data_IF_733853825375
#
_entry.id   IF_733853825375
#
_cell.length_a   1.000
_cell.length_b   1.000
_cell.length_c   1.000
_cell.angle_alpha   90.00
_cell.angle_beta   90.00
_cell.angle_gamma   90.00
#
_symmetry.space_group_name_H-M   'P 1'
#
loop_
_entity.id
_entity.type
_entity.pdbx_description
1 polymer ?
#
# COMPACT_ATOMS: atom_id res chain seq x y z
N UNK A 1 -11.34 9.88 34.18
CA UNK A 1 -10.93 8.15 33.49
C UNK A 1 -11.48 8.19 31.67
N UNK A 2 -13.24 8.59 32.10
CA UNK A 2 -13.98 9.06 31.09
C UNK A 2 -13.41 9.70 29.86
N UNK A 3 -13.15 10.88 30.31
CA UNK A 3 -12.43 12.08 29.63
C UNK A 3 -11.53 11.55 28.54
N UNK A 4 -10.62 10.83 29.04
CA UNK A 4 -9.41 10.76 28.44
C UNK A 4 -9.65 9.29 27.12
N UNK A 5 -10.72 9.04 27.22
CA UNK A 5 -11.36 8.02 26.51
C UNK A 5 -12.84 8.63 25.53
N UNK A 6 -13.33 10.19 25.49
CA UNK A 6 -13.78 10.76 25.22
C UNK A 6 -13.17 11.39 23.80
N UNK A 7 -11.81 11.82 24.72
CA UNK A 7 -10.92 12.71 23.61
C UNK A 7 -10.58 11.59 22.49
N UNK A 8 -9.77 10.59 23.11
CA UNK A 8 -9.43 9.77 21.76
C UNK A 8 -10.61 9.30 20.73
N UNK A 9 -12.03 8.84 21.26
CA UNK A 9 -12.62 8.41 20.44
C UNK A 9 -13.01 9.81 19.44
N UNK A 10 -12.95 11.04 19.84
CA UNK A 10 -13.52 12.22 19.07
C UNK A 10 -12.03 12.25 18.23
N UNK A 11 -11.02 11.98 18.86
CA UNK A 11 -9.95 12.18 17.44
C UNK A 11 -9.67 11.16 16.58
N UNK A 12 -9.98 9.74 16.28
CA UNK A 12 -10.56 8.99 15.66
C UNK A 12 -11.33 9.29 14.62
N UNK A 13 -12.79 9.85 15.36
CA UNK A 13 -13.73 10.38 14.40
C UNK A 13 -12.97 11.58 13.40
N UNK A 14 -12.80 12.77 14.35
CA UNK A 14 -11.81 13.97 13.55
C UNK A 14 -11.12 13.27 12.25
N UNK A 15 -10.09 12.35 12.15
CA UNK A 15 -9.06 11.93 11.41
C UNK A 15 -9.81 10.96 10.29
N UNK A 16 -11.42 10.28 10.91
CA UNK A 16 -12.07 9.69 9.52
C UNK A 16 -12.57 10.46 9.00
N UNK A 17 -13.23 11.34 9.53
CA UNK A 17 -14.20 12.43 8.91
C UNK A 17 -13.05 13.46 7.70
N UNK A 18 -12.16 13.74 8.09
CA UNK A 18 -11.18 14.68 7.15
C UNK A 18 -10.64 13.76 6.35
N UNK A 19 -10.56 12.38 6.35
CA UNK A 19 -10.54 11.13 5.16
C UNK A 19 -11.47 10.95 4.42
N UNK A 20 -12.12 10.66 4.92
CA UNK A 20 -13.32 9.64 3.86
C UNK A 20 -14.77 10.67 3.60
N UNK A 21 -14.61 11.99 4.46
CA UNK A 21 -15.87 12.56 4.21
C UNK A 21 -17.36 11.86 5.01
N UNK A 22 -17.36 10.69 5.80
CA UNK A 22 -18.34 10.14 6.34
C UNK A 22 -17.57 9.01 7.60
N UNK A 23 -18.45 9.03 8.65
CA UNK A 23 -17.68 8.07 10.14
C UNK A 23 -19.15 7.49 10.07
N UNK A 24 -18.74 6.05 10.19
CA UNK A 24 -19.53 5.10 10.70
C UNK A 24 -19.28 4.75 11.71
N UNK A 25 -20.04 4.16 12.86
CA UNK A 25 -19.60 3.81 14.36
C UNK A 25 -18.78 2.15 14.09
N UNK A 26 -19.00 1.83 13.16
CA UNK A 26 -17.81 0.59 12.92
C UNK A 26 -16.36 1.16 12.85
N UNK A 27 -15.93 2.15 11.80
CA UNK A 27 -14.80 2.65 11.41
C UNK A 27 -13.94 3.49 13.00
N UNK A 28 -15.01 4.61 13.70
CA UNK A 28 -14.78 4.84 15.26
C UNK A 28 -14.18 3.59 16.10
N UNK A 29 -14.99 2.58 16.01
CA UNK A 29 -14.40 1.25 17.04
C UNK A 29 -13.03 0.86 16.19
N UNK A 30 -12.96 0.43 14.92
CA UNK A 30 -12.05 0.01 14.63
C UNK A 30 -10.77 0.51 14.37
N UNK A 31 -10.76 1.93 14.80
CA UNK A 31 -9.39 3.04 14.80
C UNK A 31 -9.19 2.94 15.89
N UNK A 32 -10.28 3.02 17.34
CA UNK A 32 -10.37 2.95 19.08
C UNK A 32 -9.47 1.86 19.02
N UNK A 33 -9.88 0.13 18.78
CA UNK A 33 -9.46 -0.56 19.09
C UNK A 33 -7.63 -1.45 17.94
N UNK A 34 -7.87 -0.46 17.62
CA UNK A 34 -6.20 -0.64 16.78
C UNK A 34 -6.65 -1.51 15.80
N UNK A 35 -7.54 -2.04 14.78
CA UNK A 35 -7.88 -3.18 14.05
C UNK A 35 -8.36 -2.50 12.81
N UNK A 36 -7.77 -1.18 12.57
CA UNK A 36 -7.66 -0.49 11.33
C UNK A 36 -5.71 -0.63 11.01
N UNK A 37 -5.82 -1.45 9.97
CA UNK A 37 -4.56 -1.03 8.73
C UNK A 37 -4.48 -0.42 8.08
N UNK A 38 -3.99 1.12 8.92
CA UNK A 38 -3.62 1.88 8.23
C UNK A 38 -2.48 2.22 7.74
N UNK A 39 -2.04 2.14 6.77
CA UNK A 39 -1.01 2.55 5.74
C UNK A 39 -1.31 4.68 5.48
N UNK A 40 -0.79 5.39 5.85
CA UNK A 40 -1.35 6.55 5.45
C UNK A 40 -0.13 7.07 4.69
N UNK A 41 0.51 6.48 3.62
CA UNK A 41 1.71 6.40 2.98
C UNK A 41 2.43 5.37 2.24
N UNK A 42 2.88 5.67 1.37
CA UNK A 42 3.12 5.27 -0.32
C UNK A 42 4.38 4.30 0.49
N UNK A 43 5.74 4.51 1.42
CA UNK A 43 6.02 3.62 1.55
C UNK A 43 5.81 3.07 2.57
N UNK A 44 5.07 3.33 3.47
CA UNK A 44 4.25 2.03 4.69
C UNK A 44 3.54 0.91 3.63
N UNK A 45 2.72 1.29 2.80
CA UNK A 45 1.90 0.73 2.25
C UNK A 45 3.17 -0.64 1.09
N UNK A 46 4.02 0.14 1.05
CA UNK A 46 4.99 -1.09 0.02
C UNK A 46 6.26 -1.72 1.17
N UNK A 47 6.12 -1.29 2.21
CA UNK A 47 6.84 -1.90 3.33
C UNK A 47 6.76 -3.41 3.91
N UNK A 48 5.03 -3.00 4.31
CA UNK A 48 4.33 -4.09 4.11
C UNK A 48 3.91 -5.03 3.48
N UNK A 49 3.84 -4.69 1.92
CA UNK A 49 3.47 -5.57 0.70
C UNK A 49 5.15 -6.27 0.96
N UNK A 50 6.06 -5.81 0.87
CA UNK A 50 7.16 -6.78 0.60
C UNK A 50 7.29 -7.78 1.95
N UNK A 51 6.96 -7.37 3.01
CA UNK A 51 7.48 -7.79 4.42
C UNK A 51 5.83 -9.44 4.30
N UNK A 52 4.90 -9.02 3.67
CA UNK A 52 3.97 -10.19 3.70
C UNK A 52 3.71 -11.29 2.71
N UNK A 53 4.92 -10.56 1.42
CA UNK A 53 5.58 -11.21 0.21
C UNK A 53 6.55 -12.24 0.93
N UNK A 54 7.36 -11.74 1.67
CA UNK A 54 8.63 -12.53 1.84
C UNK A 54 8.19 -13.91 3.26
N UNK A 55 6.99 -13.56 3.78
CA UNK A 55 6.31 -14.63 4.50
C UNK A 55 5.89 -15.91 3.64
N UNK A 56 5.23 -14.95 2.31
CA UNK A 56 5.18 -15.90 1.70
C UNK A 56 6.00 -16.95 0.57
N UNK A 57 7.10 -16.32 0.23
CA UNK A 57 8.14 -16.68 -0.01
C UNK A 57 8.77 -17.60 0.83
N UNK A 58 8.95 -17.53 2.22
CA UNK A 58 9.12 -18.58 3.09
C UNK A 58 8.48 -19.32 3.57
N UNK A 59 7.15 -19.25 3.38
CA UNK A 59 6.14 -20.55 3.50
C UNK A 59 6.14 -21.29 2.15
N UNK A 60 6.91 -21.05 1.13
CA UNK A 60 7.40 -21.90 -0.16
C UNK A 60 5.49 -21.48 -1.53
N UNK A 61 5.13 -20.42 -0.74
CA UNK A 61 3.70 -20.15 -1.79
C UNK A 61 4.01 -19.15 -2.72
N UNK A 62 5.11 -18.63 -3.14
CA UNK A 62 5.82 -17.49 -4.11
C UNK A 62 7.02 -17.45 -4.23
N UNK A 63 7.81 -16.77 -5.48
CA UNK A 63 9.02 -17.04 -6.04
C UNK A 63 9.75 -15.94 -5.20
N UNK A 64 11.15 -16.48 -4.73
CA UNK A 64 12.04 -15.16 -4.32
C UNK A 64 12.42 -14.38 -5.45
N UNK A 65 12.33 -14.64 -6.66
CA UNK A 65 12.64 -13.56 -7.87
C UNK A 65 12.04 -12.67 -7.96
N UNK A 66 10.64 -13.02 -7.24
CA UNK A 66 9.29 -11.80 -7.08
C UNK A 66 9.37 -10.84 -5.94
N UNK A 67 10.47 -11.69 -5.03
CA UNK A 67 10.30 -10.27 -3.86
C UNK A 67 11.81 -9.47 -3.91
N UNK A 68 12.89 -9.83 -5.21
CA UNK A 68 13.93 -9.11 -5.11
C UNK A 68 13.42 -7.89 -6.09
N UNK A 69 12.05 -8.54 -6.66
CA UNK A 69 11.73 -7.10 -7.82
C UNK A 69 11.08 -6.10 -6.67
N UNK A 70 10.21 -6.70 -6.33
CA UNK A 70 9.58 -5.69 -4.87
C UNK A 70 10.71 -4.99 -4.46
N UNK A 71 11.67 -5.67 -3.86
CA UNK A 71 12.85 -4.29 -2.56
C UNK A 71 13.59 -3.75 -4.02
N UNK A 72 13.51 -4.22 -4.90
CA UNK A 72 14.34 -3.28 -6.15
C UNK A 72 13.37 -2.10 -6.41
N UNK A 73 11.93 -2.06 -6.53
CA UNK A 73 10.93 -1.06 -7.02
C UNK A 73 10.90 -0.09 -5.37
N UNK A 74 10.81 -0.58 -4.22
CA UNK A 74 11.20 -0.19 -2.97
C UNK A 74 12.40 1.38 -3.02
N UNK A 75 13.23 0.61 -3.65
CA UNK A 75 14.97 1.57 -3.79
C UNK A 75 14.38 2.41 -4.49
N UNK A 76 14.19 1.69 -5.39
CA UNK A 76 13.59 2.96 -6.65
C UNK A 76 12.71 4.33 -6.03
N UNK A 77 11.85 3.80 -5.49
CA UNK A 77 10.54 4.74 -5.18
C UNK A 77 11.09 5.66 -3.87
N UNK A 78 12.17 4.96 -3.42
CA UNK A 78 12.53 6.56 -2.06
C UNK A 78 13.62 7.40 -3.11
N UNK A 79 14.22 6.55 -4.02
CA UNK A 79 15.28 7.43 -4.57
C UNK A 79 14.45 8.70 -5.46
N UNK A 80 12.99 8.15 -6.08
CA UNK A 80 12.37 8.92 -6.95
C UNK A 80 12.05 10.15 -6.13
N UNK A 81 11.46 9.88 -4.43
CA UNK A 81 10.90 10.97 -3.76
C UNK A 81 12.23 11.56 -3.74
N UNK A 82 13.11 10.97 -3.27
CA UNK A 82 14.31 12.39 -2.46
C UNK A 82 14.19 13.25 -3.85
N UNK A 83 14.80 12.64 -4.98
CA UNK A 83 15.16 13.38 -6.09
C UNK A 83 13.75 14.48 -6.46
N UNK A 84 12.68 14.09 -6.40
CA UNK A 84 12.09 15.22 -7.59
C UNK A 84 10.74 15.53 -6.45
N UNK A 85 10.53 14.84 -5.28
CA UNK A 85 9.99 15.66 -4.46
C UNK A 85 10.55 16.50 -3.08
N UNK A 86 11.67 15.88 -2.74
CA UNK A 86 12.50 15.87 -1.70
C UNK A 86 12.02 15.56 -0.39
N UNK A 87 11.37 14.44 -0.39
CA UNK A 87 10.79 14.21 0.76
C UNK A 87 11.03 12.61 0.95
N UNK A 88 10.93 11.64 2.04
CA UNK A 88 11.33 10.86 2.39
C UNK A 88 10.18 9.46 1.97
N UNK A 89 8.77 10.32 2.03
CA UNK A 89 7.65 9.62 1.93
C UNK A 89 6.70 10.11 1.49
N UNK A 90 5.28 9.95 0.77
CA UNK A 90 4.01 10.77 0.50
C UNK A 90 2.67 10.28 0.33
N UNK A 91 1.79 10.78 0.70
CA UNK A 91 0.22 10.59 0.95
C UNK A 91 -0.21 9.78 0.23
N UNK A 92 -1.32 8.67 0.70
CA UNK A 92 -1.66 7.76 -0.47
C UNK A 92 -2.54 8.96 -1.46
N UNK A 93 -3.37 10.10 -0.62
CA UNK A 93 -4.59 10.82 -1.37
C UNK A 93 -3.32 12.02 -2.60
N UNK A 94 -2.34 12.04 -2.61
CA UNK A 94 -1.20 12.87 -3.23
C UNK A 94 -0.59 11.94 -4.46
N UNK A 95 -1.60 10.62 -4.36
CA UNK A 95 -0.94 9.89 -5.74
C UNK A 95 -1.76 10.31 -6.53
N UNK A 96 -1.56 11.29 -7.69
CA UNK A 96 -1.75 11.63 -8.97
C UNK A 96 -1.63 10.64 -10.23
N UNK A 97 -2.68 10.51 -10.99
CA UNK A 97 -1.87 10.04 -12.32
C UNK A 97 -0.50 10.57 -13.09
N UNK A 98 -0.51 11.82 -12.61
CA UNK A 98 1.06 12.92 -12.79
C UNK A 98 2.00 11.88 -12.48
N UNK A 99 1.89 11.72 -11.05
CA UNK A 99 3.25 11.26 -10.06
C UNK A 99 3.15 9.50 -10.50
N UNK A 100 2.42 8.42 -11.24
CA UNK A 100 1.89 7.63 -11.46
C UNK A 100 3.19 7.44 -13.10
N UNK A 101 2.70 8.70 -13.85
CA UNK A 101 3.47 8.79 -15.01
C UNK A 101 5.06 9.15 -14.90
N UNK A 102 5.20 10.26 -14.06
CA UNK A 102 6.75 11.15 -13.69
C UNK A 102 7.55 9.30 -12.87
N UNK A 103 6.92 8.54 -12.16
CA UNK A 103 7.38 7.38 -11.93
C UNK A 103 7.74 6.40 -12.74
N UNK A 104 6.74 6.30 -13.48
CA UNK A 104 7.62 5.33 -14.94
C UNK A 104 8.58 5.95 -15.46
N UNK A 105 8.12 7.18 -15.92
CA UNK A 105 9.53 7.94 -16.77
C UNK A 105 10.66 8.00 -15.95
N UNK A 106 10.80 8.09 -14.73
CA UNK A 106 12.27 7.87 -14.33
C UNK A 106 12.54 6.38 -13.99
N UNK A 107 11.73 5.32 -14.14
CA UNK A 107 12.20 4.02 -14.19
C UNK A 107 12.53 3.64 -15.57
N UNK A 108 11.98 4.04 -16.60
CA UNK A 108 12.45 4.00 -17.71
C UNK A 108 13.63 5.02 -18.34
N UNK A 109 13.75 5.91 -17.91
CA UNK A 109 15.05 7.05 -18.22
C UNK A 109 16.53 7.15 -17.37
N UNK A 110 15.77 6.83 -16.02
CA UNK A 110 17.23 6.82 -15.07
C UNK A 110 17.65 5.34 -14.54
N UNK A 111 16.65 4.50 -14.42
CA UNK A 111 17.04 3.10 -14.20
C UNK A 111 16.73 2.14 -15.02
N UNK A 112 16.65 2.53 -16.37
CA UNK A 112 16.23 1.59 -17.70
C UNK A 112 15.89 0.22 -17.22
N UNK A 113 14.37 0.59 -16.77
CA UNK A 113 13.69 -0.66 -16.47
C UNK A 113 12.68 -1.16 -17.43
N UNK A 114 12.61 -2.12 -17.98
CA UNK A 114 11.66 -2.77 -18.82
C UNK A 114 10.43 -2.14 -18.52
N UNK A 115 9.31 -2.14 -19.18
CA UNK A 115 7.55 -2.00 -19.34
C UNK A 115 7.02 -2.86 -18.26
N UNK A 116 7.22 -4.51 -18.63
CA UNK A 116 6.88 -5.68 -17.66
C UNK A 116 7.40 -5.39 -15.80
N UNK A 117 8.30 -4.62 -16.23
CA UNK A 117 8.68 -4.22 -14.26
C UNK A 117 7.78 -3.09 -13.58
N UNK A 118 7.62 -1.92 -14.42
CA UNK A 118 6.46 -1.05 -14.23
C UNK A 118 5.30 -1.42 -13.76
N UNK A 119 4.86 -2.25 -15.05
CA UNK A 119 3.18 -2.76 -14.89
C UNK A 119 3.07 -3.49 -13.23
N UNK A 120 4.34 -4.13 -13.21
CA UNK A 120 3.97 -5.11 -11.77
C UNK A 120 4.24 -4.05 -10.37
N UNK A 121 4.61 -2.69 -10.85
CA UNK A 121 4.18 -1.41 -9.57
C UNK A 121 3.68 -0.49 -9.80
N UNK A 122 2.62 -0.32 -10.82
CA UNK A 122 2.18 0.69 -10.65
C UNK A 122 0.98 -0.23 -10.57
N UNK A 123 0.38 -1.36 -11.04
CA UNK A 123 -0.67 -2.19 -10.42
C UNK A 123 -1.37 -2.11 -9.33
N UNK A 124 -0.40 -2.33 -7.92
CA UNK A 124 -0.75 -2.46 -6.99
C UNK A 124 -1.12 -0.88 -6.52
N UNK A 125 -0.70 0.36 -7.37
CA UNK A 125 -1.00 1.82 -6.87
C UNK A 125 -2.35 2.18 -7.52
N UNK A 126 -2.47 1.55 -8.40
CA UNK A 126 -4.50 2.06 -9.12
C UNK A 126 -4.79 1.19 -8.57
N UNK A 127 -6.65 1.91 -8.48
CA UNK A 127 -7.45 1.72 -8.12
C UNK A 127 -7.70 -0.08 -8.79
N UNK A 128 -7.24 -0.32 -9.21
CA UNK A 128 -7.36 -1.81 -10.81
C UNK A 128 -6.75 -3.02 -9.90
N UNK A 129 -6.09 -2.44 -8.93
CA UNK A 129 -4.77 -3.45 -8.13
C UNK A 129 -5.18 -3.93 -6.58
N UNK A 130 -6.08 -2.97 -6.28
CA UNK A 130 -6.03 -3.17 -4.82
C UNK A 130 -7.96 -4.17 -5.28
N UNK A 131 -8.37 -3.29 -6.03
CA UNK A 131 -9.79 -4.44 -6.80
C UNK A 131 -9.68 -5.94 -6.95
N UNK A 132 -8.42 -6.01 -7.65
CA UNK A 132 -8.02 -7.62 -8.43
C UNK A 132 -7.23 -8.58 -7.04
N UNK A 133 -6.79 -7.63 -6.17
CA UNK A 133 -6.41 -8.47 -5.28
C UNK A 133 -7.32 -8.71 -3.68
N UNK A 134 -8.61 -8.23 -3.86
CA UNK A 134 -9.39 -8.69 -3.39
C UNK A 134 -10.34 -9.84 -4.01
N UNK A 135 -10.86 -9.54 -5.29
CA UNK A 135 -11.12 -11.04 -6.33
C UNK A 135 -10.14 -12.22 -6.09
N UNK A 136 -9.06 -11.92 -6.08
CA UNK A 136 -8.45 -13.12 -6.15
C UNK A 136 -8.16 -13.90 -4.71
N UNK A 137 -8.55 -13.44 -3.65
CA UNK A 137 -8.53 -14.22 -2.67
C UNK A 137 -10.46 -14.45 -2.00
N UNK A 138 -11.26 -14.43 -3.07
CA UNK A 138 -12.28 -14.79 -3.36
C UNK A 138 -12.99 -15.87 -4.33
N UNK A 139 -11.91 -16.07 -5.41
CA UNK A 139 -11.91 -17.07 -6.14
C UNK A 139 -11.08 -18.13 -5.58
N UNK A 140 -10.36 -18.29 -4.62
CA UNK A 140 -9.42 -19.33 -4.39
C UNK A 140 -10.31 -20.34 -3.64
N UNK A 141 -11.48 -21.64 -4.74
CA UNK A 141 -11.59 -22.51 -4.05
C UNK A 141 -10.82 -22.84 -3.53
N UNK A 142 -10.93 -24.10 -1.75
CA UNK A 142 -10.22 -25.05 -1.91
C UNK A 142 -10.05 -26.00 -2.68
N UNK A 143 -9.21 -26.62 -2.96
CA UNK A 143 -8.70 -27.65 -4.09
C UNK A 143 -8.81 -28.87 -2.80
N UNK A 144 -9.92 -29.78 -3.34
CA UNK A 144 -10.15 -30.94 -2.83
C UNK A 144 -9.18 -31.95 -2.47
N UNK A 145 -8.60 -32.45 -1.32
CA UNK A 145 -7.69 -33.43 -0.88
C UNK A 145 -8.24 -34.80 -1.85
N UNK A 146 -7.82 -35.35 -2.50
CA UNK A 146 -7.50 -36.80 -2.65
C UNK A 146 -6.83 -37.66 -1.95
#
# INVERSE_FOLDING_TARGET
>A
MLDKMRVRINRHYQEIMERDNFVTAEKVKNAFLGLEHRYHTLMQVFRQHNEDYEKQVEAGMKAKGTLLKYRTVYKHLQEFLDIRYHVKDIALKELTPAFISDFEMFLRTDKHCCTNTVWLYVCPLTDDGVHRHQQRVADARPVPRV
#
